data_IF_515245724374
#
_entry.id   IF_515245724374
#
_cell.length_a   1.000
_cell.length_b   1.000
_cell.length_c   1.000
_cell.angle_alpha   90.00
_cell.angle_beta   90.00
_cell.angle_gamma   90.00
#
_symmetry.space_group_name_H-M   'P 1'
#
loop_
_entity.id
_entity.type
_entity.pdbx_description
1 polymer ?
#
# COMPACT_ATOMS: atom_id res chain seq x y z
N UNK A 1 5.28 4.81 -46.81
CA UNK A 1 5.50 3.54 -45.76
C UNK A 1 6.03 3.88 -44.71
N UNK A 2 5.86 4.11 -43.63
CA UNK A 2 6.16 4.52 -42.37
C UNK A 2 5.54 4.67 -40.90
N UNK A 3 4.30 5.20 -41.21
CA UNK A 3 3.41 4.63 -40.03
C UNK A 3 2.70 3.70 -39.19
N UNK A 4 3.29 2.60 -39.84
CA UNK A 4 2.27 1.02 -39.02
C UNK A 4 3.58 0.86 -38.13
N UNK A 5 5.00 0.91 -38.22
CA UNK A 5 5.90 0.32 -37.45
C UNK A 5 5.83 0.99 -35.87
N UNK A 6 5.92 2.54 -36.17
CA UNK A 6 5.87 3.36 -35.27
C UNK A 6 5.35 2.99 -33.86
N UNK A 7 3.71 2.71 -34.25
CA UNK A 7 2.86 2.11 -33.29
C UNK A 7 3.60 0.43 -32.67
N UNK A 8 3.89 0.03 -33.03
CA UNK A 8 3.99 -1.11 -32.89
C UNK A 8 5.56 -1.17 -32.16
N UNK A 9 6.56 -0.34 -32.13
CA UNK A 9 7.80 -0.36 -31.76
C UNK A 9 7.80 0.60 -29.94
N UNK A 10 6.61 1.51 -30.11
CA UNK A 10 6.41 2.28 -29.11
C UNK A 10 5.52 1.08 -27.96
N UNK A 11 4.55 -0.02 -28.58
CA UNK A 11 3.86 -1.28 -27.31
C UNK A 11 5.24 -1.49 -26.54
N UNK A 12 6.00 -2.09 -27.15
CA UNK A 12 7.07 -3.01 -27.02
C UNK A 12 7.91 -2.50 -25.76
N UNK A 13 8.65 -1.08 -26.06
CA UNK A 13 9.11 -0.68 -24.63
C UNK A 13 7.89 -0.19 -23.60
N UNK A 14 6.84 0.32 -23.84
CA UNK A 14 5.56 0.46 -22.92
C UNK A 14 5.71 -0.72 -21.70
N UNK A 15 5.79 -1.55 -22.68
CA UNK A 15 5.49 -3.30 -21.58
C UNK A 15 6.36 -3.45 -21.02
N UNK A 16 7.70 -3.25 -21.38
CA UNK A 16 9.26 -3.04 -20.56
C UNK A 16 9.13 -2.89 -19.12
N UNK A 17 8.70 -1.24 -19.56
CA UNK A 17 8.66 0.08 -18.00
C UNK A 17 7.87 -0.63 -17.03
N UNK A 18 6.18 -0.86 -17.90
CA UNK A 18 5.18 -1.25 -16.54
C UNK A 18 5.71 -2.91 -15.74
N UNK A 19 6.24 -3.99 -16.82
CA UNK A 19 7.17 -5.09 -15.96
C UNK A 19 8.10 -4.98 -14.90
N UNK A 20 8.68 -3.87 -15.27
CA UNK A 20 9.78 -3.50 -14.11
C UNK A 20 9.39 -2.28 -13.02
N UNK A 21 8.32 -1.73 -13.50
CA UNK A 21 7.88 -0.97 -12.26
C UNK A 21 6.96 -2.03 -11.00
N UNK A 22 6.12 -3.31 -11.86
CA UNK A 22 5.72 -4.44 -10.88
C UNK A 22 6.51 -4.91 -10.15
N UNK A 23 7.92 -5.74 -10.80
CA UNK A 23 9.03 -6.07 -9.89
C UNK A 23 9.41 -5.29 -9.32
N UNK A 24 9.43 -3.64 -9.44
CA UNK A 24 10.39 -3.28 -8.19
C UNK A 24 9.22 -2.76 -6.96
N UNK A 25 7.83 -2.72 -7.01
CA UNK A 25 6.93 -2.61 -6.47
C UNK A 25 6.83 -4.07 -5.44
N UNK A 26 6.83 -5.31 -6.12
CA UNK A 26 7.24 -6.27 -5.41
C UNK A 26 8.18 -6.50 -4.48
N UNK A 27 9.23 -6.01 -5.32
CA UNK A 27 10.68 -6.03 -3.95
C UNK A 27 10.53 -5.29 -2.92
N UNK A 28 10.25 -3.91 -3.00
CA UNK A 28 9.96 -3.03 -1.98
C UNK A 28 8.66 -3.61 -1.22
N UNK A 29 7.96 -3.93 -1.60
CA UNK A 29 6.74 -4.62 -1.07
C UNK A 29 7.28 -5.51 0.56
N UNK A 30 7.82 -6.55 -0.10
CA UNK A 30 8.65 -7.83 0.29
C UNK A 30 9.59 -6.98 1.40
N UNK A 31 10.35 -6.13 1.10
CA UNK A 31 11.35 -5.54 1.74
C UNK A 31 10.60 -4.76 2.91
N UNK A 32 9.43 -4.22 3.26
CA UNK A 32 8.56 -3.47 3.82
C UNK A 32 8.29 -4.24 5.13
N UNK A 33 7.75 -5.70 4.56
CA UNK A 33 7.07 -6.31 5.36
C UNK A 33 8.09 -7.62 5.91
N UNK A 34 9.67 -7.65 5.63
CA UNK A 34 10.63 -7.99 6.43
C UNK A 34 10.91 -7.01 7.33
N UNK A 35 10.75 -5.53 7.00
CA UNK A 35 11.30 -4.44 8.32
C UNK A 35 10.19 -4.62 8.84
N UNK A 36 8.98 -4.49 8.79
CA UNK A 36 7.27 -4.64 9.99
C UNK A 36 7.62 -6.22 10.52
N UNK A 37 8.14 -6.85 10.14
CA UNK A 37 8.39 -8.38 11.46
C UNK A 37 9.75 -7.70 11.86
N UNK A 38 10.60 -7.37 11.42
CA UNK A 38 11.55 -7.03 12.34
C UNK A 38 11.36 -6.19 13.75
N UNK A 39 10.77 -5.03 13.14
CA UNK A 39 10.27 -4.09 14.26
C UNK A 39 9.24 -4.60 15.11
N UNK A 40 8.49 -5.33 14.86
CA UNK A 40 7.86 -6.43 15.80
C UNK A 40 8.15 -6.99 16.41
N UNK A 41 9.52 -8.31 16.26
CA UNK A 41 10.39 -9.18 16.97
C UNK A 41 11.26 -8.00 17.67
N UNK A 42 11.43 -6.79 17.49
CA UNK A 42 12.86 -5.81 18.41
C UNK A 42 11.67 -4.73 19.10
N UNK A 43 10.23 -4.94 19.26
CA UNK A 43 9.39 -4.56 19.96
C UNK A 43 9.82 -2.75 19.34
N UNK A 44 10.30 -2.48 18.71
CA UNK A 44 9.96 -1.22 18.11
C UNK A 44 8.14 -0.20 17.71
N UNK A 45 7.73 0.00 18.06
CA UNK A 45 6.69 0.59 18.09
C UNK A 45 6.61 1.67 16.89
N UNK A 46 6.92 2.84 16.73
CA UNK A 46 7.18 3.40 15.87
C UNK A 46 7.77 2.89 14.53
N UNK A 47 8.21 2.41 14.59
CA UNK A 47 8.61 1.27 13.34
C UNK A 47 7.86 0.64 12.66
N UNK A 48 7.07 -0.15 13.86
CA UNK A 48 6.31 -1.18 13.18
C UNK A 48 4.97 -0.39 12.60
N UNK A 49 4.36 0.84 13.43
CA UNK A 49 3.18 1.08 12.89
C UNK A 49 3.76 1.95 11.29
N UNK A 50 4.52 2.22 11.45
CA UNK A 50 5.01 3.21 10.22
C UNK A 50 5.75 2.48 9.16
N UNK A 51 5.46 1.59 9.65
CA UNK A 51 6.03 0.78 8.11
C UNK A 51 4.69 -0.20 7.70
N UNK A 52 3.89 -0.56 8.82
CA UNK A 52 2.51 -0.80 8.11
C UNK A 52 1.77 -0.12 7.24
N UNK A 53 1.81 1.52 7.82
CA UNK A 53 1.30 2.62 7.44
C UNK A 53 1.56 2.68 5.76
N UNK A 54 3.28 2.63 5.69
CA UNK A 54 3.58 2.54 4.40
C UNK A 54 3.05 1.36 3.37
N UNK A 55 3.21 0.25 4.23
CA UNK A 55 2.74 -0.78 3.15
C UNK A 55 1.45 -0.66 2.45
N UNK A 56 0.70 0.44 2.95
CA UNK A 56 -0.85 0.55 2.89
C UNK A 56 -0.88 1.11 1.49
N UNK A 57 0.35 2.79 2.38
CA UNK A 57 -0.01 3.91 1.26
C UNK A 57 0.91 3.32 -0.04
N UNK A 58 2.06 2.70 -0.14
CA UNK A 58 2.32 2.37 -1.39
C UNK A 58 1.39 1.44 -2.33
N UNK A 59 0.91 0.63 -1.81
CA UNK A 59 -0.31 -0.32 -2.02
C UNK A 59 -1.26 0.50 -3.08
N UNK A 60 -1.89 1.74 -2.08
CA UNK A 60 -2.57 2.66 -2.84
C UNK A 60 -2.36 3.74 -3.80
N UNK A 61 -0.96 3.99 -3.70
CA UNK A 61 -0.31 4.83 -4.96
C UNK A 61 -0.33 4.06 -5.86
N UNK A 62 0.04 2.69 -5.92
CA UNK A 62 -0.01 1.92 -6.76
C UNK A 62 -1.51 1.79 -7.46
N UNK A 63 -2.63 1.62 -6.83
CA UNK A 63 -4.40 1.54 -7.80
C UNK A 63 -4.31 3.07 -8.02
N UNK A 64 -4.47 3.80 -7.77
CA UNK A 64 -4.26 5.74 -7.55
C UNK A 64 -3.50 5.90 -9.00
N UNK A 65 -2.25 4.87 -9.47
CA UNK A 65 -1.39 5.60 -10.17
C UNK A 65 -0.66 7.07 -9.84
N UNK A 66 -0.44 7.22 -8.93
CA UNK A 66 -0.15 8.95 -8.29
C UNK A 66 0.59 8.48 -6.96
N UNK A 67 0.68 9.41 -6.33
CA UNK A 67 1.60 9.51 -4.72
C UNK A 67 0.45 9.25 -3.99
N UNK A 68 -0.39 7.90 -3.26
CA UNK A 68 -1.42 8.14 -1.86
C UNK A 68 -0.27 9.12 -0.82
N UNK A 69 0.88 9.84 -0.51
CA UNK A 69 1.32 9.76 0.79
C UNK A 69 0.64 11.36 0.60
N UNK A 70 0.40 11.87 1.52
CA UNK A 70 -0.32 12.70 1.84
C UNK A 70 -1.33 13.65 1.40
N UNK A 71 -2.38 12.12 0.97
CA UNK A 71 -3.74 12.67 0.75
C UNK A 71 -4.50 12.77 1.63
N UNK A 72 -5.58 13.69 1.75
CA UNK A 72 -6.24 13.65 3.02
C UNK A 72 -7.50 12.36 2.31
N UNK A 73 -8.17 11.51 3.64
CA UNK A 73 -9.22 10.74 3.83
C UNK A 73 -10.03 11.08 2.44
N UNK A 74 -10.78 11.89 2.65
CA UNK A 74 -11.63 12.34 1.51
C UNK A 74 -11.06 12.50 -0.07
N UNK A 75 -10.03 13.15 -0.16
CA UNK A 75 -9.12 12.81 -1.61
C UNK A 75 -8.60 11.24 -1.98
N UNK A 76 -8.15 10.54 -1.04
CA UNK A 76 -8.06 9.11 -0.78
C UNK A 76 -9.79 8.52 -1.42
N UNK A 77 -10.29 8.67 -0.76
CA UNK A 77 -11.76 7.97 -1.42
C UNK A 77 -12.07 8.08 -2.30
N UNK A 78 -11.92 9.61 -2.66
CA UNK A 78 -12.73 9.80 -4.36
C UNK A 78 -11.92 9.05 -5.02
N UNK A 79 -10.02 9.14 -4.98
CA UNK A 79 -9.37 8.57 -5.59
C UNK A 79 -9.61 6.62 -6.01
N UNK A 80 -9.68 5.93 -4.99
CA UNK A 80 -10.18 4.74 -5.04
C UNK A 80 -11.80 4.38 -5.54
N UNK A 81 -12.63 5.62 -5.55
CA UNK A 81 -13.87 5.43 -5.59
C UNK A 81 -14.08 5.54 -7.67
N UNK A 82 -12.73 6.18 -8.03
CA UNK A 82 -12.90 6.20 -9.40
C UNK A 82 -11.93 5.14 -9.77
N UNK A 83 -11.01 4.43 -9.09
CA UNK A 83 -11.01 2.97 -9.52
C UNK A 83 -11.80 1.93 -9.13
N UNK A 84 -12.97 1.99 -9.06
CA UNK A 84 -14.16 1.12 -8.62
C UNK A 84 -13.76 0.12 -7.31
N UNK A 85 -12.79 0.61 -6.22
CA UNK A 85 -12.60 -0.21 -5.10
C UNK A 85 -14.32 0.08 -4.40
N UNK A 86 -14.74 -1.00 -3.93
CA UNK A 86 -15.85 -1.05 -3.16
C UNK A 86 -15.62 0.21 -1.82
N UNK A 87 -16.91 0.52 -2.05
CA UNK A 87 -16.94 1.81 -0.29
C UNK A 87 -16.58 0.98 0.56
N UNK A 88 -17.05 -0.61 1.26
CA UNK A 88 -16.77 -1.15 2.12
C UNK A 88 -14.94 -1.47 2.55
N UNK A 89 -14.17 -1.61 1.24
CA UNK A 89 -13.35 -1.55 1.46
C UNK A 89 -12.37 -0.50 1.25
N UNK A 90 -12.70 0.68 0.83
CA UNK A 90 -12.34 2.06 1.12
C UNK A 90 -12.30 2.64 2.54
N UNK A 91 -13.83 1.98 3.26
CA UNK A 91 -13.79 2.45 4.67
C UNK A 91 -12.50 2.05 5.63
N UNK A 92 -12.66 0.40 5.16
CA UNK A 92 -11.90 -0.65 6.09
C UNK A 92 -10.53 -0.09 5.94
N UNK A 93 -10.17 0.33 4.88
CA UNK A 93 -8.50 0.96 4.57
C UNK A 93 -8.46 1.93 5.30
N UNK A 94 -9.57 3.29 5.37
CA UNK A 94 -8.91 4.35 5.40
C UNK A 94 -9.28 4.55 7.67
N UNK A 95 -10.12 3.48 7.83
CA UNK A 95 -9.78 3.35 9.42
C UNK A 95 -9.03 3.00 10.05
N UNK A 96 -8.29 1.67 9.61
CA UNK A 96 -6.74 0.99 9.41
C UNK A 96 -6.14 1.83 9.03
N UNK A 97 -6.08 2.80 8.56
CA UNK A 97 -4.94 3.70 8.24
C UNK A 97 -4.89 4.62 9.46
N UNK A 98 -6.21 5.16 10.14
CA UNK A 98 -6.18 6.04 11.01
C UNK A 98 -5.57 5.33 12.54
N UNK A 99 -5.97 4.22 12.86
CA UNK A 99 -5.80 3.27 13.77
C UNK A 99 -4.49 3.05 14.20
N UNK A 100 -3.46 2.61 12.87
CA UNK A 100 -2.11 2.68 12.55
C UNK A 100 -1.86 3.94 13.31
N UNK A 101 -2.07 5.57 12.68
CA UNK A 101 -1.39 6.37 12.92
C UNK A 101 -1.50 6.75 14.54
N UNK A 102 -2.76 6.42 14.87
CA UNK A 102 -3.19 6.74 16.48
C UNK A 102 -2.12 5.62 17.63
N UNK A 103 -1.61 4.26 16.75
CA UNK A 103 -1.27 3.57 17.75
C UNK A 103 0.58 4.37 17.84
N UNK A 104 0.67 4.67 16.21
CA UNK A 104 2.29 4.97 16.26
C UNK A 104 2.20 6.41 17.10
N UNK A 105 1.26 7.47 17.39
CA UNK A 105 1.85 8.57 18.22
C UNK A 105 1.07 7.36 19.78
N UNK A 106 0.47 7.01 20.05
CA UNK A 106 -0.33 6.75 21.26
C UNK A 106 0.43 5.31 21.66
N UNK A 107 1.92 5.15 22.43
CA UNK A 107 2.59 4.06 22.21
C UNK A 107 2.09 3.27 23.72
N UNK A 108 1.30 4.27 24.81
CA UNK A 108 0.75 4.05 25.88
C UNK A 108 -0.48 3.25 26.08
N UNK A 109 -1.43 3.57 24.85
CA UNK A 109 -2.55 2.99 24.19
C UNK A 109 -2.96 1.80 23.96
N UNK A 110 -2.11 1.37 23.04
CA UNK A 110 -1.43 0.12 21.92
C UNK A 110 -0.01 -0.69 22.71
N UNK A 111 -0.96 -2.15 22.76
CA UNK A 111 0.88 -2.85 23.29
C UNK A 111 0.93 -3.56 22.25
N UNK A 112 1.85 -3.15 21.56
CA UNK A 112 2.48 -3.67 20.60
C UNK A 112 2.97 -5.43 20.33
N UNK A 113 3.52 -5.97 21.77
CA UNK A 113 3.77 -7.34 21.50
C UNK A 113 2.27 -8.44 21.81
N UNK A 114 1.10 -7.55 22.31
CA UNK A 114 0.05 -8.63 22.14
C UNK A 114 -0.72 -8.24 21.11
N UNK A 115 -0.88 -6.75 20.41
CA UNK A 115 -1.81 -6.52 19.26
C UNK A 115 -1.17 -6.53 18.01
N UNK A 116 0.22 -5.91 17.74
CA UNK A 116 1.19 -6.19 16.67
C UNK A 116 0.81 -7.15 15.49
N UNK A 117 0.75 -8.62 16.52
CA UNK A 117 0.50 -9.90 15.49
C UNK A 117 -1.06 -9.66 14.69
N UNK A 118 -1.89 -9.27 15.13
CA UNK A 118 -3.35 -8.82 14.68
C UNK A 118 -3.53 -7.84 13.98
N UNK A 119 -2.68 -6.93 14.21
CA UNK A 119 -2.39 -5.47 13.24
C UNK A 119 -2.16 -6.20 11.66
N UNK A 120 -0.90 -6.69 11.82
CA UNK A 120 -0.05 -7.16 10.91
C UNK A 120 -0.89 -8.22 10.13
N UNK A 121 -1.52 -9.11 10.47
CA UNK A 121 -2.47 -9.61 9.97
C UNK A 121 -3.54 -8.90 9.47
N UNK A 122 -4.53 -8.16 9.78
CA UNK A 122 -5.25 -7.30 8.96
C UNK A 122 -4.77 -6.68 7.87
N UNK A 123 -3.38 -6.06 8.37
CA UNK A 123 -2.84 -5.34 6.99
C UNK A 123 -2.49 -6.19 5.77
N UNK A 124 -2.12 -7.65 6.24
CA UNK A 124 -1.71 -8.44 5.27
C UNK A 124 -3.06 -8.87 4.82
N UNK A 125 -4.14 -8.85 5.06
CA UNK A 125 -5.34 -8.90 4.55
C UNK A 125 -5.76 -7.60 3.82
N UNK A 126 -6.11 -7.05 4.09
CA UNK A 126 -6.40 -5.46 3.42
C UNK A 126 -5.04 -5.43 2.06
N UNK A 127 -4.12 -5.79 2.37
CA UNK A 127 -2.72 -5.77 0.87
C UNK A 127 -3.50 -6.99 -0.06
N UNK A 128 -4.01 -7.93 0.35
CA UNK A 128 -4.29 -9.10 -0.81
C UNK A 128 -5.49 -8.71 -1.39
N UNK A 129 -6.75 -7.74 -0.25
CA UNK A 129 -7.68 -7.77 -1.24
C UNK A 129 -7.80 -6.40 -1.99
N UNK A 130 -6.86 -5.58 -1.66
CA UNK A 130 -6.39 -4.10 -2.09
C UNK A 130 -5.86 -4.84 -3.65
N UNK A 131 -4.90 -5.68 -3.77
CA UNK A 131 -3.94 -6.43 -4.94
C UNK A 131 -5.22 -6.44 -6.03
N UNK A 132 -6.04 -6.78 -5.92
CA UNK A 132 -7.03 -6.79 -7.33
C UNK A 132 -7.49 -5.51 -7.74
N UNK A 133 -6.85 -4.61 -7.32
CA UNK A 133 -7.08 -3.07 -7.98
C UNK A 133 -5.69 -2.57 -8.35
N UNK A 134 -4.74 -3.43 -8.20
CA UNK A 134 -3.02 -2.69 -8.89
C UNK A 134 -2.69 -2.95 -10.38
N UNK A 135 -2.89 -2.33 -11.08
CA UNK A 135 -2.58 -1.63 -12.34
C UNK A 135 -1.40 -2.11 -13.01
#
# INVERSE_FOLDING_TARGET
>A
FGFGVFRFMHRRRLADVGGLRRKAARSRRRQSITRVKVALRANRHEDFYGECERLLVDTLSEIVSRSAMGLVHAELEQALGEKKVPEELIDEVLDTLEGLDFARYAPGAVQLATEGPAQLEKTMQLLHRLDAFVE
#
